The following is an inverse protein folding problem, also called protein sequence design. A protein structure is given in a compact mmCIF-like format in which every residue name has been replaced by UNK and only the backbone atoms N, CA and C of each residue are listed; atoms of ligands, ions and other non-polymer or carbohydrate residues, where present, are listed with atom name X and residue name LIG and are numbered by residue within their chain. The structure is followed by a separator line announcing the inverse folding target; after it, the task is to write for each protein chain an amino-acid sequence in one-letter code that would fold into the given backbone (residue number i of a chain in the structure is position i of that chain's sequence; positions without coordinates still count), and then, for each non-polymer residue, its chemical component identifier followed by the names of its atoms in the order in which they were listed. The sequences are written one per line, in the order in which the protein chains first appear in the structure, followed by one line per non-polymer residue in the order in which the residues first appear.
data_IF_944833294035
#
_entry.id   IF_944833294035
#
_cell.length_a   1.000
_cell.length_b   1.000
_cell.length_c   1.000
_cell.angle_alpha   90.00
_cell.angle_beta   90.00
_cell.angle_gamma   90.00
#
_symmetry.space_group_name_H-M   'P 1'
#
loop_
_entity.id
_entity.type
_entity.pdbx_description
1 polymer ?
#
# COMPACT_ATOMS: atom_id res chain seq x y z
N UNK A 1 -10.87 -42.32 21.03
CA UNK A 1 -10.43 -41.06 20.15
C UNK A 1 -9.97 -39.77 20.63
N UNK A 2 -11.52 -39.25 21.36
CA UNK A 2 -11.52 -37.86 21.77
C UNK A 2 -9.62 -37.68 21.93
N UNK A 3 -8.90 -37.49 23.00
CA UNK A 3 -8.26 -37.37 23.64
C UNK A 3 -6.85 -37.28 22.49
N UNK A 4 -6.64 -38.28 21.39
CA UNK A 4 -5.87 -37.95 19.87
C UNK A 4 -6.24 -37.05 19.50
N UNK A 5 -7.32 -37.02 19.47
CA UNK A 5 -7.88 -35.49 18.26
C UNK A 5 -7.76 -34.33 18.81
N UNK A 6 -7.98 -34.21 20.54
CA UNK A 6 -7.42 -32.98 21.09
C UNK A 6 -5.94 -32.39 20.50
N UNK A 7 -5.38 -33.60 21.19
CA UNK A 7 -3.78 -33.54 20.61
C UNK A 7 -3.43 -33.34 19.60
N UNK A 8 -3.99 -33.98 18.12
CA UNK A 8 -3.82 -32.96 16.73
C UNK A 8 -4.27 -31.79 16.56
N UNK A 9 -5.61 -31.07 17.22
CA UNK A 9 -5.82 -30.18 17.07
C UNK A 9 -4.52 -29.01 18.40
N UNK A 10 -4.23 -29.86 19.02
CA UNK A 10 -3.52 -28.63 20.40
C UNK A 10 -1.69 -28.65 18.88
N UNK A 11 -1.53 -29.63 18.58
CA UNK A 11 -0.92 -29.79 17.62
C UNK A 11 -0.52 -28.76 16.17
N UNK A 12 -1.72 -28.20 15.39
CA UNK A 12 -2.24 -27.94 14.41
C UNK A 12 -2.09 -26.24 15.08
N UNK A 13 -2.39 -26.03 16.01
CA UNK A 13 -2.50 -24.81 16.60
C UNK A 13 -0.93 -24.11 17.06
N UNK A 14 -0.44 -24.60 17.53
CA UNK A 14 1.42 -24.92 18.04
C UNK A 14 2.17 -24.85 16.68
N UNK A 15 1.91 -25.23 15.24
CA UNK A 15 2.37 -24.93 14.49
C UNK A 15 1.55 -24.14 13.62
N UNK A 16 0.69 -23.01 14.04
CA UNK A 16 0.26 -21.73 13.41
C UNK A 16 1.44 -20.81 13.39
N UNK A 17 2.60 -20.97 12.36
CA UNK A 17 3.42 -19.75 12.30
C UNK A 17 2.36 -18.29 11.68
N UNK A 18 2.72 -17.22 12.13
CA UNK A 18 1.71 -16.40 12.06
C UNK A 18 2.57 -15.68 10.42
N UNK A 19 1.88 -15.95 9.70
CA UNK A 19 2.48 -15.27 8.41
C UNK A 19 2.45 -14.11 8.20
N UNK A 20 3.70 -13.72 8.53
CA UNK A 20 4.22 -12.10 8.27
C UNK A 20 5.24 -11.61 6.97
N UNK A 21 4.44 -11.05 5.97
CA UNK A 21 5.10 -10.93 4.77
C UNK A 21 5.40 -9.09 4.94
N UNK A 22 6.92 -9.09 5.22
CA UNK A 22 7.71 -7.76 4.75
C UNK A 22 7.87 -7.41 3.42
N UNK A 23 7.56 -8.27 2.68
CA UNK A 23 7.41 -8.13 0.75
C UNK A 23 6.16 -8.72 0.44
N UNK A 24 5.97 -8.66 -0.89
CA UNK A 24 5.31 -9.28 -1.57
C UNK A 24 4.95 -8.95 -3.17
N UNK A 25 3.94 -9.34 -4.14
CA UNK A 25 3.87 -8.43 -5.19
C UNK A 25 5.20 -8.78 -5.73
N UNK A 26 5.35 -9.94 -6.84
CA UNK A 26 5.99 -9.99 -7.73
C UNK A 26 4.96 -10.70 -8.82
N UNK A 27 3.97 -9.30 -9.38
CA UNK A 27 2.97 -10.09 -10.04
C UNK A 27 3.27 -9.73 -11.54
N UNK A 28 2.41 -10.30 -12.42
CA UNK A 28 2.69 -10.52 -14.03
C UNK A 28 3.34 -8.93 -15.06
N UNK A 29 3.21 -7.89 -14.25
CA UNK A 29 2.93 -6.72 -14.17
C UNK A 29 4.30 -5.83 -13.93
N UNK A 30 5.18 -6.85 -13.13
CA UNK A 30 6.54 -6.42 -12.31
C UNK A 30 6.42 -5.54 -11.05
N UNK A 31 5.02 -5.41 -10.29
CA UNK A 31 4.85 -4.44 -9.20
C UNK A 31 5.17 -5.19 -7.97
N UNK A 32 5.98 -4.95 -6.85
CA UNK A 32 6.17 -4.95 -5.88
C UNK A 32 5.79 -4.10 -4.70
N UNK A 33 5.66 -4.87 -3.37
CA UNK A 33 5.12 -3.86 -2.23
C UNK A 33 6.28 -4.55 -1.12
N UNK A 34 7.21 -3.64 -0.11
CA UNK A 34 7.75 -3.92 0.79
C UNK A 34 7.17 -3.01 1.69
N UNK A 35 7.33 -3.55 3.13
CA UNK A 35 7.04 -2.68 4.47
C UNK A 35 8.17 -1.93 4.78
N UNK A 36 8.41 -1.18 6.07
CA UNK A 36 9.31 -0.85 6.47
C UNK A 36 10.11 -2.11 7.94
N UNK A 37 9.79 -3.01 7.90
CA UNK A 37 10.67 -4.41 8.25
C UNK A 37 10.88 -5.30 7.37
N UNK A 38 11.25 -5.17 5.57
CA UNK A 38 11.58 -5.56 4.77
C UNK A 38 13.20 -4.87 3.95
N UNK A 39 13.87 -5.86 3.56
CA UNK A 39 15.18 -5.45 3.19
C UNK A 39 14.78 -3.74 2.68
N UNK A 40 15.91 -2.66 2.88
CA UNK A 40 15.19 -0.84 3.08
C UNK A 40 16.17 -0.98 1.68
N UNK A 41 16.54 -1.94 1.00
CA UNK A 41 16.88 -1.36 -0.84
C UNK A 41 15.97 -0.78 -1.61
N UNK A 42 15.38 -0.80 -1.14
CA UNK A 42 14.38 0.40 -1.81
C UNK A 42 15.60 1.68 -1.72
N UNK A 43 16.31 2.28 -2.82
CA UNK A 43 16.79 3.57 -2.94
C UNK A 43 15.81 4.60 -3.22
N UNK A 44 15.67 5.80 -1.80
CA UNK A 44 15.39 7.04 -2.03
C UNK A 44 15.80 8.27 -1.64
N UNK A 45 15.37 9.06 -2.25
CA UNK A 45 16.22 10.80 -2.38
C UNK A 45 14.76 11.59 -1.65
N UNK A 46 15.51 11.79 -0.82
CA UNK A 46 14.10 13.09 -0.28
C UNK A 46 14.16 14.04 -0.61
N UNK A 47 13.05 14.51 -1.37
CA UNK A 47 12.56 15.81 -2.12
C UNK A 47 12.12 16.82 -1.06
N UNK A 48 12.52 18.09 -1.02
CA UNK A 48 12.27 19.04 0.15
C UNK A 48 11.12 19.85 -0.40
N UNK A 49 9.80 19.64 0.20
CA UNK A 49 8.66 20.51 -0.47
C UNK A 49 8.55 21.99 -0.43
N UNK A 50 9.54 22.88 0.31
CA UNK A 50 9.34 24.13 0.56
C UNK A 50 9.41 24.32 -0.84
N UNK A 51 8.12 25.41 -1.21
CA UNK A 51 8.10 25.76 -2.26
C UNK A 51 6.99 25.13 -3.44
N UNK A 52 6.17 23.70 -2.88
CA UNK A 52 6.03 22.93 -3.38
C UNK A 52 4.11 23.93 -3.21
N UNK A 53 3.08 22.98 -3.64
CA UNK A 53 1.98 23.65 -3.45
C UNK A 53 1.27 23.12 -2.57
N UNK A 54 0.16 23.72 -1.85
CA UNK A 54 -0.35 22.98 -0.51
C UNK A 54 -1.75 22.66 -1.44
N UNK A 55 -1.73 21.32 -0.99
CA UNK A 55 -3.41 20.58 -1.21
C UNK A 55 -4.08 20.54 -0.97
N UNK A 56 -4.06 21.28 1.02
CA UNK A 56 -5.07 20.80 1.76
C UNK A 56 -5.15 22.22 2.45
N UNK A 57 -6.12 22.39 2.79
CA UNK A 57 -6.21 23.72 4.21
C UNK A 57 -6.34 23.33 5.50
N UNK A 58 -6.23 24.12 6.13
CA UNK A 58 -6.02 24.54 7.62
C UNK A 58 -6.56 23.24 8.42
N UNK A 59 -7.71 22.40 8.67
CA UNK A 59 -8.63 21.53 9.21
C UNK A 59 -8.35 20.20 8.47
N UNK A 60 -7.20 19.48 8.40
CA UNK A 60 -6.75 18.27 7.61
C UNK A 60 -7.22 16.45 8.02
N UNK A 61 -8.49 16.58 8.78
CA UNK A 61 -8.41 15.02 9.26
C UNK A 61 -9.60 14.56 7.67
N UNK A 62 -8.90 13.31 7.28
CA UNK A 62 -8.90 12.59 6.20
C UNK A 62 -9.40 12.97 4.81
N UNK A 63 -9.03 14.34 4.74
CA UNK A 63 -9.15 14.63 3.02
C UNK A 63 -8.48 13.88 2.14
N UNK A 64 -9.07 14.12 0.98
CA UNK A 64 -8.46 13.60 0.01
C UNK A 64 -8.35 14.83 -1.04
N UNK A 65 -7.37 14.73 -2.16
CA UNK A 65 -6.97 16.09 -3.31
C UNK A 65 -6.33 15.27 -4.18
N UNK A 66 -7.03 15.72 -5.47
CA UNK A 66 -6.47 15.25 -7.15
C UNK A 66 -5.92 15.89 -7.44
N UNK A 67 -4.48 15.36 -7.87
CA UNK A 67 -3.63 15.99 -8.71
C UNK A 67 -3.35 15.62 -9.95
N UNK A 68 -2.84 16.49 -10.58
CA UNK A 68 -2.41 16.08 -12.00
C UNK A 68 -0.67 15.45 -11.88
N UNK A 69 -0.83 14.43 -12.77
CA UNK A 69 1.12 14.08 -12.34
C UNK A 69 1.78 14.42 -13.85
N UNK A 70 3.03 14.82 -13.84
CA UNK A 70 3.75 15.94 -14.49
C UNK A 70 4.05 14.43 -15.82
N UNK A 71 3.79 13.32 -15.98
CA UNK A 71 3.92 12.04 -16.72
C UNK A 71 2.90 11.85 -16.71
N UNK A 72 2.98 10.69 -18.00
CA UNK A 72 2.21 9.66 -18.04
C UNK A 72 2.68 8.45 -17.07
N UNK A 73 1.80 7.91 -16.58
CA UNK A 73 2.23 6.63 -15.51
C UNK A 73 0.90 5.53 -16.02
N UNK A 74 2.02 4.17 -16.20
CA UNK A 74 1.25 3.07 -16.74
C UNK A 74 0.64 2.26 -15.07
N UNK A 75 0.00 2.11 -15.03
CA UNK A 75 -0.61 1.29 -14.00
C UNK A 75 -1.55 0.17 -14.56
N UNK A 76 -0.85 -0.86 -14.55
CA UNK A 76 -1.62 -2.91 -14.76
C UNK A 76 -2.24 -2.31 -16.24
N UNK A 77 -1.36 -2.02 -17.30
CA UNK A 77 -1.76 -1.42 -18.64
C UNK A 77 -2.50 -0.30 -18.62
N UNK A 78 -2.91 0.38 -18.06
CA UNK A 78 -3.96 1.60 -18.38
C UNK A 78 -2.95 2.96 -17.74
N UNK A 79 -3.04 3.55 -18.91
CA UNK A 79 -2.69 5.16 -18.40
C UNK A 79 -3.35 5.85 -17.49
N UNK A 80 -2.79 6.41 -16.22
CA UNK A 80 -3.58 7.08 -15.49
C UNK A 80 -2.66 8.71 -15.79
N UNK A 81 -3.17 9.84 -15.29
CA UNK A 81 -2.48 10.82 -15.69
C UNK A 81 -2.67 12.02 -14.38
N UNK A 82 -3.69 11.18 -13.60
CA UNK A 82 -3.94 11.81 -12.06
C UNK A 82 -3.62 10.85 -10.96
N UNK A 83 -4.11 11.04 -9.74
CA UNK A 83 -3.85 10.64 -8.96
C UNK A 83 -4.76 11.16 -7.36
N UNK A 84 -4.94 10.42 -6.21
CA UNK A 84 -5.70 10.84 -5.26
C UNK A 84 -4.42 11.19 -4.16
N UNK A 85 -4.35 12.20 -3.38
CA UNK A 85 -3.55 12.31 -2.41
C UNK A 85 -4.23 12.47 -1.34
N UNK A 86 -4.17 11.35 -0.16
CA UNK A 86 -4.51 11.62 1.26
C UNK A 86 -3.83 12.44 2.55
N UNK A 87 -4.53 13.22 3.28
CA UNK A 87 -3.98 13.80 4.52
C UNK A 87 -2.89 12.86 5.21
N UNK A 88 -3.35 12.05 5.10
CA UNK A 88 -2.56 10.53 5.71
C UNK A 88 -1.51 9.74 5.36
N UNK A 89 -1.18 10.56 4.33
CA UNK A 89 0.51 10.19 3.51
C UNK A 89 -0.14 8.80 2.23
N UNK A 90 -1.19 8.39 2.09
CA UNK A 90 -1.51 7.42 1.26
C UNK A 90 -1.57 8.28 -0.48
N UNK A 91 -1.52 6.91 -1.50
CA UNK A 91 -2.08 7.85 -2.83
C UNK A 91 -2.89 6.47 -3.15
N UNK A 92 -3.84 6.97 -4.21
CA UNK A 92 -4.66 6.02 -5.04
C UNK A 92 -4.96 6.60 -6.36
N UNK A 93 -4.72 5.33 -7.33
CA UNK A 93 -4.97 6.03 -8.81
C UNK A 93 -6.36 5.54 -8.85
N UNK A 94 -7.19 5.57 -7.99
CA UNK A 94 -8.62 5.34 -8.11
C UNK A 94 -9.91 6.45 -7.37
N UNK A 95 -11.02 6.93 -7.72
CA UNK A 95 -11.37 7.83 -6.44
C UNK A 95 -11.81 7.11 -4.94
N UNK A 96 -10.85 7.38 -4.09
CA UNK A 96 -10.82 6.97 -2.84
C UNK A 96 -13.00 7.11 -2.39
N UNK A 97 -13.10 5.96 -1.74
CA UNK A 97 -14.49 5.68 -1.65
C UNK A 97 -15.28 5.69 -2.80
N UNK A 98 -14.96 6.02 -3.90
CA UNK A 98 -15.61 5.55 -5.40
C UNK A 98 -15.98 4.35 -5.74
N UNK A 99 -16.54 3.85 -6.81
CA UNK A 99 -16.44 2.92 -7.13
C UNK A 99 -15.45 1.75 -7.22
N UNK A 100 -15.16 0.74 -7.19
CA UNK A 100 -13.85 -0.13 -7.19
C UNK A 100 -14.24 -0.28 -8.72
N UNK A 101 -13.27 0.10 -9.84
CA UNK A 101 -13.17 -0.17 -11.29
C UNK A 101 -13.53 -1.96 -11.01
#
# INVERSE_FOLDING_TARGET
MRKRFSLFVLLLFLYAVPAFADQGGDDTFGYMWTDSDGPTNIPYNWLDARGGDNLFGPAFNNDTARVTLPFDFVLYGDIVSTAWVSTNGWISFSRPNGPIP
#
